data_IF_485225906104
#
_entry.id   IF_485225906104
#
_cell.length_a   1.000
_cell.length_b   1.000
_cell.length_c   1.000
_cell.angle_alpha   90.00
_cell.angle_beta   90.00
_cell.angle_gamma   90.00
#
_symmetry.space_group_name_H-M   'P 1'
#
loop_
_entity.id
_entity.type
_entity.pdbx_description
1 polymer ?
#
# COMPACT_ATOMS: atom_id res chain seq x y z
N UNK A 1 -35.71 -17.99 -58.64
CA UNK A 1 -35.26 -19.57 -58.87
C UNK A 1 -34.26 -19.74 -58.27
N UNK A 2 -34.27 -20.99 -57.01
CA UNK A 2 -33.95 -22.16 -57.23
C UNK A 2 -33.70 -22.79 -58.57
N UNK A 3 -32.71 -23.62 -58.28
CA UNK A 3 -32.03 -25.19 -57.60
C UNK A 3 -30.75 -25.29 -57.54
N UNK A 4 -30.06 -26.55 -57.20
CA UNK A 4 -29.63 -27.01 -56.12
C UNK A 4 -28.71 -28.27 -56.29
N UNK A 5 -28.03 -28.75 -54.86
CA UNK A 5 -27.14 -30.07 -55.01
C UNK A 5 -26.01 -30.02 -55.87
N UNK A 6 -24.82 -31.08 -56.25
CA UNK A 6 -24.27 -32.26 -55.04
C UNK A 6 -22.75 -32.36 -55.23
N UNK A 7 -21.87 -32.73 -53.81
CA UNK A 7 -21.33 -33.67 -53.39
C UNK A 7 -20.27 -34.21 -54.13
N UNK A 8 -19.47 -34.99 -53.29
CA UNK A 8 -18.06 -36.02 -53.65
C UNK A 8 -16.54 -34.81 -54.19
N UNK A 9 -15.80 -35.21 -53.86
CA UNK A 9 -15.07 -36.70 -53.00
C UNK A 9 -13.94 -36.34 -52.63
N UNK A 10 -13.16 -37.48 -51.95
CA UNK A 10 -12.32 -37.51 -50.83
C UNK A 10 -10.34 -37.12 -51.36
N UNK A 11 -9.58 -36.03 -50.62
CA UNK A 11 -8.49 -37.08 -50.47
C UNK A 11 -7.96 -36.86 -48.71
N UNK A 12 -7.74 -38.09 -48.42
CA UNK A 12 -7.37 -38.29 -47.43
C UNK A 12 -5.55 -38.36 -47.32
N UNK A 13 -4.76 -37.77 -46.26
CA UNK A 13 -3.83 -37.85 -46.36
C UNK A 13 -2.42 -38.20 -45.10
N UNK A 14 -2.36 -39.35 -44.87
CA UNK A 14 -2.37 -39.90 -43.37
C UNK A 14 -0.72 -39.85 -43.20
N UNK A 15 -0.35 -38.75 -42.39
CA UNK A 15 1.12 -38.79 -41.97
C UNK A 15 1.15 -39.62 -40.87
N UNK A 16 1.73 -40.88 -40.18
CA UNK A 16 1.93 -42.01 -39.41
C UNK A 16 2.98 -41.30 -38.69
N UNK A 17 2.71 -41.07 -37.28
CA UNK A 17 3.81 -40.54 -36.27
C UNK A 17 3.57 -42.39 -35.31
N UNK A 18 4.49 -42.87 -35.42
CA UNK A 18 4.31 -44.15 -34.16
C UNK A 18 4.50 -43.81 -32.94
N UNK A 19 3.60 -43.77 -31.96
CA UNK A 19 3.83 -43.81 -30.94
C UNK A 19 3.83 -45.51 -30.42
N UNK A 20 4.78 -45.25 -29.84
CA UNK A 20 5.49 -46.44 -28.88
C UNK A 20 4.85 -46.80 -27.42
N UNK A 21 3.99 -47.42 -27.36
CA UNK A 21 3.36 -47.86 -26.39
C UNK A 21 3.98 -48.53 -24.96
N UNK A 22 4.87 -47.59 -23.94
CA UNK A 22 5.55 -48.51 -22.82
C UNK A 22 4.39 -49.06 -22.10
N UNK A 23 4.74 -50.34 -21.51
CA UNK A 23 3.91 -51.24 -20.87
C UNK A 23 4.13 -51.31 -19.70
N UNK A 24 3.85 -50.28 -18.58
CA UNK A 24 4.23 -49.89 -17.29
C UNK A 24 3.22 -51.22 -16.27
N UNK A 25 3.93 -51.70 -15.96
CA UNK A 25 3.32 -53.07 -14.78
C UNK A 25 2.59 -52.30 -13.77
N UNK A 26 1.29 -52.53 -13.38
CA UNK A 26 0.53 -52.24 -12.50
C UNK A 26 1.09 -52.93 -11.16
N UNK A 27 1.32 -52.00 -10.21
CA UNK A 27 1.67 -52.63 -8.65
C UNK A 27 0.51 -51.92 -7.89
N UNK A 28 -0.03 -53.22 -7.53
CA UNK A 28 -1.11 -53.38 -6.18
C UNK A 28 -0.20 -52.38 -5.30
N UNK A 29 -1.20 -51.36 -5.35
CA UNK A 29 -1.32 -50.63 -3.89
C UNK A 29 -2.46 -50.93 -3.19
N UNK A 30 -2.00 -51.09 -1.47
CA UNK A 30 -3.48 -51.88 -0.57
C UNK A 30 -3.91 -50.40 -0.45
N UNK A 31 -5.33 -50.09 -0.11
CA UNK A 31 -6.18 -48.65 -0.21
C UNK A 31 -5.95 -49.00 1.06
N UNK A 32 -4.99 -48.42 2.20
CA UNK A 32 -5.32 -48.72 3.46
C UNK A 32 -6.07 -46.96 4.15
N UNK A 33 -7.47 -46.78 4.37
CA UNK A 33 -7.87 -45.72 4.59
C UNK A 33 -8.47 -44.31 4.28
N UNK A 34 -8.68 -44.11 3.30
CA UNK A 34 -8.96 -42.54 3.31
C UNK A 34 -10.22 -42.19 4.00
N UNK A 35 -10.01 -41.42 5.49
CA UNK A 35 -10.95 -41.26 6.01
C UNK A 35 -11.10 -39.83 5.46
N UNK A 36 -12.11 -39.31 5.75
CA UNK A 36 -12.87 -38.12 5.19
C UNK A 36 -11.88 -37.01 5.76
N UNK A 37 -11.44 -36.29 4.68
CA UNK A 37 -10.40 -35.14 4.60
C UNK A 37 -11.30 -33.65 4.65
N UNK A 38 -12.49 -33.61 5.68
CA UNK A 38 -12.90 -32.58 5.99
C UNK A 38 -11.90 -31.55 7.23
N UNK A 39 -12.40 -30.65 6.18
CA UNK A 39 -11.17 -29.18 6.54
C UNK A 39 -10.27 -29.13 7.63
N UNK A 40 -8.69 -28.63 7.56
CA UNK A 40 -8.28 -28.08 8.53
C UNK A 40 -8.78 -26.98 8.35
N UNK A 41 -9.58 -26.62 9.67
CA UNK A 41 -9.89 -25.32 10.34
C UNK A 41 -9.06 -25.15 11.29
N UNK A 42 -7.91 -24.31 11.49
CA UNK A 42 -7.31 -23.93 12.37
C UNK A 42 -8.23 -24.12 13.73
N UNK A 43 -7.60 -24.70 14.52
CA UNK A 43 -7.78 -24.79 15.81
C UNK A 43 -7.03 -23.75 17.13
N UNK A 44 -8.40 -22.57 17.30
CA UNK A 44 -7.92 -21.58 17.91
C UNK A 44 -8.85 -20.05 17.06
N UNK A 45 -8.99 -20.28 16.35
CA UNK A 45 -9.95 -19.25 16.07
C UNK A 45 -11.21 -18.31 17.01
N UNK A 46 -10.58 -17.64 17.86
CA UNK A 46 -11.29 -16.76 18.71
C UNK A 46 -12.07 -15.98 17.82
N UNK A 47 -13.16 -16.17 17.87
CA UNK A 47 -13.98 -15.03 16.76
C UNK A 47 -14.74 -14.18 17.90
N UNK A 48 -14.17 -12.98 18.00
CA UNK A 48 -14.40 -11.81 18.57
C UNK A 48 -14.99 -10.59 17.80
N UNK A 49 -15.72 -10.11 18.48
CA UNK A 49 -16.77 -8.99 17.88
C UNK A 49 -15.55 -7.44 18.15
N UNK A 50 -15.92 -6.62 16.71
CA UNK A 50 -15.42 -5.33 16.37
C UNK A 50 -16.58 -4.75 17.22
N UNK A 51 -16.39 -3.76 18.58
CA UNK A 51 -17.21 -2.81 19.11
C UNK A 51 -17.02 -1.61 18.26
N UNK A 52 -15.81 -1.15 17.91
CA UNK A 52 -15.65 -0.34 17.55
C UNK A 52 -14.57 0.30 16.67
N UNK A 53 -14.20 1.21 15.40
CA UNK A 53 -13.38 1.78 14.58
C UNK A 53 -13.13 3.13 14.79
N UNK A 54 -11.43 3.18 15.22
CA UNK A 54 -10.53 4.00 15.38
C UNK A 54 -10.31 4.81 13.98
N UNK A 55 -10.20 4.52 12.89
CA UNK A 55 -9.50 5.44 11.41
C UNK A 55 -9.47 3.77 10.78
N UNK A 56 -8.50 3.96 9.42
CA UNK A 56 -8.56 3.14 8.28
C UNK A 56 -8.07 2.00 9.02
N UNK A 57 -7.59 1.53 9.73
CA UNK A 57 -6.47 -0.01 10.08
C UNK A 57 -6.07 0.10 11.13
N UNK A 58 -7.26 0.50 12.44
CA UNK A 58 -7.13 0.65 13.91
C UNK A 58 -8.93 0.30 14.15
N UNK A 59 -8.85 -1.01 15.02
CA UNK A 59 -9.82 -1.31 15.55
C UNK A 59 -10.08 -1.50 17.00
N UNK A 60 -11.16 -1.55 17.43
CA UNK A 60 -11.56 -2.03 18.94
C UNK A 60 -12.61 -3.12 19.56
N UNK A 61 -11.45 -4.21 19.83
CA UNK A 61 -12.87 -5.52 19.93
C UNK A 61 -13.56 -5.23 21.30
N UNK A 62 -14.71 -6.15 21.60
CA UNK A 62 -15.60 -5.91 22.68
C UNK A 62 -15.32 -5.76 24.46
N UNK A 63 -13.99 -6.78 24.06
CA UNK A 63 -13.05 -6.83 25.51
C UNK A 63 -11.85 -5.32 25.70
N UNK A 64 -12.19 -4.71 24.58
CA UNK A 64 -11.67 -3.62 25.06
C UNK A 64 -9.89 -3.48 24.05
N UNK A 65 -9.76 -4.59 23.46
CA UNK A 65 -8.18 -5.03 22.95
C UNK A 65 -8.49 -3.82 21.76
N UNK A 66 -7.03 -3.20 21.45
CA UNK A 66 -7.10 -2.34 20.48
C UNK A 66 -6.14 -3.43 19.43
N UNK A 67 -6.30 -3.29 17.81
CA UNK A 67 -5.91 -3.63 16.93
C UNK A 67 -5.53 -3.46 15.77
N UNK A 68 -4.25 -3.50 15.40
CA UNK A 68 -3.85 -2.54 14.69
C UNK A 68 -3.54 -3.67 13.43
N UNK A 69 -3.75 -3.12 12.00
CA UNK A 69 -3.85 -3.92 10.94
C UNK A 69 -2.48 -4.53 10.83
N UNK A 70 -1.95 -5.74 10.35
CA UNK A 70 -0.54 -5.54 9.77
C UNK A 70 -0.44 -5.51 8.03
N UNK A 71 0.79 -4.97 7.52
CA UNK A 71 0.85 -5.00 6.99
C UNK A 71 0.43 -3.31 5.59
N UNK A 72 -0.48 -2.78 6.01
CA UNK A 72 -1.22 -1.31 5.92
C UNK A 72 -1.12 -0.85 6.42
N UNK A 73 -1.43 0.94 5.62
CA UNK A 73 -1.10 2.26 6.53
C UNK A 73 -2.56 2.85 6.00
N UNK A 74 -3.23 3.13 6.72
CA UNK A 74 -4.68 4.18 6.33
C UNK A 74 -4.13 5.72 6.37
N UNK A 75 -4.81 6.55 5.40
CA UNK A 75 -4.99 8.17 5.53
C UNK A 75 -5.02 8.48 7.08
N UNK A 76 -4.50 9.13 8.04
CA UNK A 76 -4.99 10.30 9.17
C UNK A 76 -6.10 11.24 9.46
N UNK A 77 -5.91 11.50 10.38
CA UNK A 77 -7.45 12.08 10.68
C UNK A 77 -7.19 13.41 9.83
N UNK A 78 -6.63 14.72 9.54
CA UNK A 78 -6.32 15.63 8.95
C UNK A 78 -5.92 15.20 7.29
N UNK A 79 -6.11 14.16 7.03
CA UNK A 79 -5.89 13.42 5.48
C UNK A 79 -6.98 13.33 4.72
N UNK A 80 -6.82 13.14 3.16
CA UNK A 80 -7.26 12.71 2.31
C UNK A 80 -7.76 11.39 2.45
N UNK A 81 -8.74 10.93 1.98
CA UNK A 81 -9.52 10.10 2.20
C UNK A 81 -9.48 9.30 4.03
N UNK A 82 -8.96 9.83 4.50
CA UNK A 82 -9.51 9.30 6.24
C UNK A 82 -11.06 8.91 6.50
N UNK A 83 -11.79 10.27 6.10
CA UNK A 83 -13.60 9.35 6.43
C UNK A 83 -14.16 8.06 5.27
N UNK A 84 -13.26 8.08 4.12
CA UNK A 84 -13.86 7.24 3.12
C UNK A 84 -13.00 5.87 3.50
N UNK A 85 -11.95 5.81 4.22
CA UNK A 85 -11.37 4.30 4.63
C UNK A 85 -11.59 3.96 6.29
N UNK A 86 -11.69 4.98 7.26
CA UNK A 86 -12.90 4.89 8.41
C UNK A 86 -14.36 4.49 7.90
N UNK A 87 -14.92 4.84 7.07
CA UNK A 87 -15.87 4.28 6.76
C UNK A 87 -16.39 2.85 5.95
N UNK A 88 -15.29 2.75 5.31
CA UNK A 88 -14.91 1.66 4.77
C UNK A 88 -14.90 0.07 5.51
N UNK A 89 -13.96 0.67 6.69
CA UNK A 89 -13.71 -0.48 7.62
C UNK A 89 -14.56 -0.85 8.52
N UNK A 90 -15.85 0.40 8.92
CA UNK A 90 -16.66 0.34 9.94
C UNK A 90 -17.62 -0.25 8.92
N UNK A 91 -18.33 -0.34 7.41
CA UNK A 91 -19.38 -0.97 6.88
C UNK A 91 -18.67 -2.59 6.76
N UNK A 92 -17.37 -2.95 6.44
CA UNK A 92 -16.55 -4.12 6.69
C UNK A 92 -16.84 -5.00 8.50
N UNK A 93 -16.40 -4.24 9.13
CA UNK A 93 -16.26 -4.84 10.46
C UNK A 93 -17.64 -4.72 12.30
N UNK A 94 -18.28 -3.09 12.19
CA UNK A 94 -18.74 -2.55 12.59
C UNK A 94 -19.94 -3.53 13.42
N UNK A 95 -19.70 -4.11 14.76
CA UNK A 95 -20.52 -5.33 15.22
C UNK A 95 -20.21 -6.48 14.98
N UNK A 96 -19.10 -6.26 14.26
CA UNK A 96 -19.20 -8.11 13.34
C UNK A 96 -18.48 -9.11 14.43
N UNK A 97 -18.45 -10.20 13.90
CA UNK A 97 -17.55 -11.18 14.70
C UNK A 97 -16.34 -11.59 13.54
N UNK A 98 -15.30 -11.38 14.02
CA UNK A 98 -14.21 -11.71 13.38
C UNK A 98 -13.06 -12.70 13.50
N UNK A 99 -12.13 -13.53 12.70
CA UNK A 99 -11.42 -14.16 13.04
C UNK A 99 -9.53 -13.21 13.16
N UNK A 100 -8.86 -13.56 14.58
CA UNK A 100 -8.16 -12.85 14.60
C UNK A 100 -6.06 -13.06 14.00
N UNK A 101 -5.83 -13.42 13.04
CA UNK A 101 -4.66 -14.24 12.53
C UNK A 101 -3.24 -13.25 13.05
N UNK A 102 -2.49 -13.84 14.07
CA UNK A 102 -1.17 -13.80 13.83
C UNK A 102 -0.18 -13.64 13.15
N UNK A 103 0.97 -12.66 12.80
CA UNK A 103 1.96 -13.18 12.41
C UNK A 103 3.57 -13.16 13.56
N UNK A 104 4.54 -13.47 13.06
CA UNK A 104 5.80 -13.19 13.84
C UNK A 104 5.73 -12.47 15.42
N UNK A 105 5.26 -10.85 15.03
CA UNK A 105 5.31 -9.73 16.30
C UNK A 105 3.72 -9.89 16.22
N UNK A 106 3.43 -10.14 17.88
CA UNK A 106 2.13 -10.18 18.05
C UNK A 106 1.68 -8.44 18.54
N UNK A 107 2.32 -7.50 18.61
CA UNK A 107 2.40 -6.75 19.72
C UNK A 107 3.04 -4.99 19.31
N UNK A 108 2.99 -4.08 18.67
CA UNK A 108 3.90 -3.12 18.64
C UNK A 108 4.15 -2.10 19.84
N UNK A 109 5.04 -1.43 19.53
CA UNK A 109 6.14 -0.36 20.89
C UNK A 109 4.64 0.83 21.13
N UNK A 110 3.51 0.65 20.74
CA UNK A 110 2.06 1.40 21.57
C UNK A 110 1.37 0.17 22.23
N UNK A 111 1.51 -0.45 22.31
CA UNK A 111 0.83 -1.73 23.24
C UNK A 111 0.34 -2.31 22.36
N UNK A 112 -0.13 -1.74 21.00
CA UNK A 112 -1.95 -2.65 20.02
C UNK A 112 -1.09 -3.98 19.89
N UNK A 113 -2.30 -4.56 19.53
CA UNK A 113 -2.35 -6.17 19.09
C UNK A 113 -1.97 -5.91 17.62
N UNK A 114 -1.17 -6.35 17.15
CA UNK A 114 -0.75 -6.70 15.34
C UNK A 114 -1.45 -8.11 14.84
N UNK A 115 -2.49 -7.71 13.98
CA UNK A 115 -3.08 -8.99 13.38
C UNK A 115 -4.15 -8.73 11.67
N UNK A 116 -3.87 -9.41 11.00
CA UNK A 116 -5.03 -9.65 9.92
C UNK A 116 -5.64 -9.93 10.28
N UNK A 117 -7.13 -9.82 10.07
CA UNK A 117 -8.62 -9.76 9.80
C UNK A 117 -9.06 -10.20 9.09
N UNK A 118 -9.70 -11.19 9.13
CA UNK A 118 -10.89 -12.11 8.59
C UNK A 118 -12.01 -11.86 8.88
N UNK A 119 -13.19 -11.84 7.96
CA UNK A 119 -14.76 -11.88 8.19
C UNK A 119 -15.22 -13.01 7.08
N UNK A 120 -15.18 -13.96 7.85
CA UNK A 120 -15.34 -15.43 7.26
C UNK A 120 -13.98 -15.62 5.96
N UNK A 121 -14.25 -16.14 4.79
CA UNK A 121 -13.40 -16.12 3.82
C UNK A 121 -12.49 -14.68 3.55
N UNK A 122 -13.11 -13.74 3.78
CA UNK A 122 -12.46 -12.11 3.39
C UNK A 122 -11.80 -11.65 4.47
N UNK A 123 -10.41 -11.60 3.70
CA UNK A 123 -9.38 -10.86 4.23
C UNK A 123 -9.06 -9.82 4.21
N UNK A 124 -9.28 -8.43 5.35
CA UNK A 124 -9.66 -7.47 5.33
C UNK A 124 -8.75 -6.68 5.26
N UNK A 125 -7.56 -6.92 5.57
CA UNK A 125 -6.65 -6.18 5.78
C UNK A 125 -6.30 -5.66 3.68
N UNK A 126 -6.59 -6.53 3.24
CA UNK A 126 -5.93 -6.94 1.67
C UNK A 126 -7.28 -5.67 1.07
N UNK A 127 -8.75 -6.01 1.32
CA UNK A 127 -9.82 -5.58 0.41
C UNK A 127 -9.49 -3.73 1.13
N UNK A 128 -8.71 -3.23 2.14
CA UNK A 128 -8.69 -2.54 2.61
C UNK A 128 -7.66 -1.54 1.07
N UNK A 129 -6.65 -2.90 1.32
CA UNK A 129 -5.20 -1.78 0.21
C UNK A 129 -6.33 -2.02 -1.11
N UNK A 130 -6.73 -3.00 -1.50
CA UNK A 130 -7.51 -3.40 -2.82
C UNK A 130 -8.53 -2.37 -3.77
N UNK A 131 -9.12 -1.58 -2.59
CA UNK A 131 -9.99 -0.39 -2.90
C UNK A 131 -9.29 0.87 -2.84
N UNK A 132 -8.08 0.80 -2.37
CA UNK A 132 -7.47 2.54 -2.57
C UNK A 132 -7.33 3.09 -1.28
N UNK A 133 -8.02 2.18 0.00
CA UNK A 133 -7.94 3.59 1.17
C UNK A 133 -7.02 3.14 2.10
N UNK A 134 -5.77 2.41 2.00
CA UNK A 134 -4.87 1.82 2.68
C UNK A 134 -3.77 1.73 1.43
N UNK A 135 -2.69 2.26 2.05
CA UNK A 135 -0.91 1.97 1.35
C UNK A 135 -1.00 0.88 1.80
N UNK A 136 0.39 0.07 1.42
CA UNK A 136 1.03 -1.12 1.91
C UNK A 136 2.36 -0.62 2.95
N UNK A 137 2.14 -1.52 4.06
CA UNK A 137 3.30 -1.00 4.87
C UNK A 137 3.90 -2.14 5.44
N UNK A 138 4.93 -2.84 5.22
CA UNK A 138 5.35 -4.11 5.40
C UNK A 138 6.59 -3.78 6.11
N UNK A 139 6.00 -4.02 7.66
CA UNK A 139 7.11 -3.89 8.47
C UNK A 139 7.72 -5.74 9.11
N UNK A 140 9.03 -5.45 8.74
CA UNK A 140 9.65 -7.52 9.37
C UNK A 140 9.58 -6.64 10.78
N UNK A 141 9.24 -8.19 11.88
CA UNK A 141 8.99 -9.34 10.81
C UNK A 141 7.91 -9.72 9.99
N UNK A 142 6.95 -9.05 10.37
CA UNK A 142 5.42 -9.46 9.76
C UNK A 142 4.98 -9.27 8.05
N UNK A 143 5.53 -10.16 7.49
CA UNK A 143 5.69 -10.10 5.91
C UNK A 143 4.90 -11.34 5.22
N UNK A 144 3.94 -11.93 6.56
CA UNK A 144 3.42 -13.34 5.66
C UNK A 144 2.59 -12.75 4.42
N UNK A 145 1.36 -12.18 4.76
CA UNK A 145 1.12 -11.18 3.52
C UNK A 145 1.50 -10.30 2.51
N UNK A 146 2.99 -10.18 2.47
CA UNK A 146 3.40 -9.00 1.60
C UNK A 146 3.34 -8.81 0.25
N UNK A 147 3.25 -10.29 -0.48
CA UNK A 147 3.24 -10.12 -1.80
C UNK A 147 1.71 -10.25 -1.99
N UNK A 148 0.71 -10.62 -1.60
CA UNK A 148 -0.75 -10.75 -1.58
C UNK A 148 -1.27 -9.20 -1.57
N UNK A 149 -0.49 -8.22 -0.74
CA UNK A 149 -1.02 -6.68 -0.44
C UNK A 149 -0.34 -6.20 -1.58
N UNK A 150 0.68 -6.53 -1.76
CA UNK A 150 1.30 -5.45 -2.92
C UNK A 150 0.95 -5.82 -4.47
N UNK A 151 -0.30 -6.72 -4.20
CA UNK A 151 -0.60 -7.20 -5.65
C UNK A 151 -1.99 -6.38 -5.46
N UNK A 152 -2.81 -6.29 -4.23
CA UNK A 152 -3.72 -5.31 -3.86
C UNK A 152 -3.40 -3.94 -4.19
N UNK A 153 -2.02 -3.53 -3.90
CA UNK A 153 -1.71 -2.10 -4.27
C UNK A 153 -1.49 -2.09 -5.73
N UNK A 154 -1.08 -2.92 -6.30
CA UNK A 154 -0.69 -2.95 -7.57
C UNK A 154 -2.31 -2.30 -8.29
N UNK A 155 -3.46 -3.31 -7.77
CA UNK A 155 -4.49 -3.20 -8.84
C UNK A 155 -5.52 -1.71 -8.22
N UNK A 156 -4.82 -1.00 -7.36
CA UNK A 156 -5.71 -0.03 -6.43
C UNK A 156 -5.20 1.16 -7.44
N UNK A 157 -3.87 0.91 -7.93
CA UNK A 157 -3.20 2.02 -8.77
C UNK A 157 -3.60 1.73 -10.15
N UNK A 158 -3.88 0.80 -10.72
CA UNK A 158 -3.93 0.57 -11.79
C UNK A 158 -5.66 0.82 -12.21
N UNK A 159 -6.18 0.68 -11.59
CA UNK A 159 -7.69 0.99 -11.22
C UNK A 159 -8.09 2.41 -10.61
N UNK A 160 -6.98 2.95 -10.32
CA UNK A 160 -6.92 4.71 -9.67
C UNK A 160 -8.07 4.95 -8.86
N UNK A 161 -8.04 4.10 -8.04
CA UNK A 161 -9.17 3.99 -5.94
C UNK A 161 -8.34 4.77 -5.03
N UNK A 162 -9.31 5.61 -4.74
CA UNK A 162 -9.04 6.13 -3.82
C UNK A 162 -7.85 7.12 -3.82
N UNK A 163 -7.06 7.33 -2.75
CA UNK A 163 -5.62 7.89 -2.45
C UNK A 163 -4.84 7.84 -3.75
N UNK A 164 -5.26 6.92 -4.95
CA UNK A 164 -4.38 6.65 -6.19
C UNK A 164 -4.79 7.55 -7.10
N UNK A 165 -6.49 8.12 -7.01
CA UNK A 165 -6.75 8.40 -8.68
C UNK A 165 -6.23 10.05 -8.58
N UNK A 166 -5.72 10.84 -7.80
CA UNK A 166 -4.55 11.93 -8.12
C UNK A 166 -3.52 11.50 -8.78
N UNK A 167 -2.96 10.31 -8.58
CA UNK A 167 -1.85 9.86 -10.00
C UNK A 167 -2.18 9.32 -11.06
N UNK A 168 -2.51 8.10 -11.21
CA UNK A 168 -3.99 8.23 -12.40
C UNK A 168 -4.63 9.70 -13.38
N UNK A 169 -5.11 9.83 -12.86
CA UNK A 169 -5.76 11.30 -13.26
C UNK A 169 -4.96 12.52 -12.89
N UNK A 170 -3.72 12.60 -13.01
CA UNK A 170 -2.64 14.23 -12.75
C UNK A 170 -3.39 15.13 -13.25
N UNK A 171 -3.85 16.12 -12.71
CA UNK A 171 -4.62 17.16 -13.59
C UNK A 171 -3.23 17.67 -14.26
N UNK A 172 -3.64 18.06 -15.94
CA UNK A 172 -2.44 18.33 -16.34
C UNK A 172 -2.10 19.35 -16.17
N UNK A 173 -2.43 20.21 -15.15
CA UNK A 173 -1.99 20.83 -14.61
C UNK A 173 -0.83 20.85 -13.54
N UNK A 174 -0.71 19.36 -13.04
CA UNK A 174 0.41 19.13 -11.77
C UNK A 174 1.82 19.08 -12.37
N UNK A 175 2.26 20.05 -12.45
CA UNK A 175 3.95 19.97 -12.77
C UNK A 175 4.60 19.52 -11.77
N UNK A 176 4.21 20.41 -10.76
CA UNK A 176 4.69 20.09 -9.36
C UNK A 176 4.75 18.42 -8.82
N UNK A 177 6.57 17.84 -8.97
CA UNK A 177 6.39 16.72 -8.74
C UNK A 177 8.15 16.85 -8.19
N UNK A 178 7.90 15.69 -7.13
CA UNK A 178 9.29 14.86 -6.30
C UNK A 178 10.10 14.48 -7.04
N UNK A 179 11.40 15.12 -7.41
CA UNK A 179 12.48 15.27 -8.51
C UNK A 179 13.53 14.44 -7.91
N UNK A 180 13.97 14.24 -6.46
CA UNK A 180 15.06 13.45 -5.96
C UNK A 180 14.64 13.67 -4.77
N UNK A 181 15.60 12.39 -4.21
CA UNK A 181 15.24 11.97 -3.09
C UNK A 181 16.82 11.95 -2.30
N UNK A 182 17.41 12.29 -1.52
CA UNK A 182 18.57 11.73 -0.74
C UNK A 182 18.54 11.56 0.80
N UNK A 183 19.45 10.11 1.22
CA UNK A 183 19.34 9.71 2.35
C UNK A 183 20.61 9.25 3.07
N UNK A 184 20.99 8.90 2.44
CA UNK A 184 22.47 8.70 2.61
C UNK A 184 23.70 9.99 3.11
N UNK A 185 23.80 10.60 4.60
CA UNK A 185 24.91 11.40 5.44
C UNK A 185 25.83 10.26 5.85
N UNK A 186 26.70 10.68 4.85
CA UNK A 186 28.30 9.75 5.02
C UNK A 186 28.86 10.07 6.40
N UNK A 187 27.98 9.86 7.28
CA UNK A 187 28.48 10.14 8.81
C UNK A 187 27.56 10.58 9.98
N UNK A 188 27.77 9.80 10.83
CA UNK A 188 26.70 9.56 11.74
C UNK A 188 25.55 10.56 12.22
N UNK A 189 24.54 10.02 11.17
CA UNK A 189 23.03 10.84 11.25
C UNK A 189 22.53 11.53 12.59
N UNK A 190 22.95 11.85 13.92
CA UNK A 190 22.58 12.12 14.99
C UNK A 190 23.35 13.24 14.51
N UNK A 191 24.51 13.86 13.47
CA UNK A 191 24.92 14.94 13.62
C UNK A 191 24.85 15.82 12.09
N UNK A 192 24.00 15.18 11.41
CA UNK A 192 23.63 15.98 9.81
C UNK A 192 22.64 15.50 9.01
N UNK A 193 21.16 15.85 9.99
CA UNK A 193 20.15 15.58 9.63
C UNK A 193 19.78 15.93 8.28
N UNK A 194 20.53 17.45 7.77
CA UNK A 194 20.49 18.52 6.53
C UNK A 194 21.09 18.03 5.45
N UNK A 195 21.99 16.49 5.69
CA UNK A 195 22.22 16.14 4.41
C UNK A 195 21.10 14.87 3.97
N UNK A 196 19.90 14.44 4.61
CA UNK A 196 18.79 14.14 4.18
C UNK A 196 17.96 15.14 3.13
N UNK A 197 17.48 14.93 2.41
CA UNK A 197 16.84 15.88 1.66
C UNK A 197 15.20 15.47 0.42
N UNK A 198 14.24 16.05 0.36
CA UNK A 198 13.35 15.69 -0.94
C UNK A 198 13.46 17.03 -1.30
N UNK A 199 13.64 16.98 -3.18
CA UNK A 199 13.54 17.90 -3.61
C UNK A 199 12.38 17.72 -4.63
N UNK A 200 11.54 18.89 -4.75
CA UNK A 200 10.42 19.16 -5.20
C UNK A 200 10.49 20.32 -6.50
N UNK A 201 10.61 19.71 -7.54
CA UNK A 201 10.66 20.58 -8.97
C UNK A 201 9.23 21.00 -9.78
N UNK A 202 8.95 22.12 -9.68
CA UNK A 202 7.99 22.96 -11.04
C UNK A 202 8.81 22.94 -12.46
N UNK A 203 8.19 21.89 -13.15
CA UNK A 203 7.67 21.99 -14.29
C UNK A 203 7.40 22.43 -15.10
N UNK A 204 6.35 23.42 -14.44
CA UNK A 204 5.56 24.41 -15.41
C UNK A 204 6.38 25.69 -15.70
N UNK A 205 5.56 25.97 -17.24
CA UNK A 205 6.13 27.56 -17.60
C UNK A 205 6.29 28.49 -16.95
N UNK A 206 5.18 28.46 -15.56
CA UNK A 206 4.65 29.68 -14.98
C UNK A 206 5.18 29.25 -13.35
N UNK A 207 5.31 30.30 -12.35
CA UNK A 207 5.76 29.72 -10.93
C UNK A 207 4.38 29.36 -10.68
N UNK A 208 4.52 28.50 -9.21
CA UNK A 208 3.56 27.86 -8.54
C UNK A 208 3.46 28.23 -7.11
N UNK A 209 2.21 28.54 -6.57
CA UNK A 209 2.54 28.42 -5.12
C UNK A 209 2.11 27.28 -4.36
N UNK A 210 3.19 26.54 -3.52
CA UNK A 210 2.96 25.63 -2.49
C UNK A 210 2.20 25.42 -1.19
N UNK A 211 1.53 26.40 -1.07
CA UNK A 211 0.73 26.88 0.07
C UNK A 211 0.05 25.60 -0.10
N UNK A 212 -0.10 24.90 1.62
CA UNK A 212 -0.93 24.08 1.96
C UNK A 212 -0.46 22.72 1.19
N UNK A 213 0.60 22.01 0.20
CA UNK A 213 0.80 21.42 -0.50
C UNK A 213 1.95 20.41 0.95
N UNK A 214 1.69 19.29 0.64
CA UNK A 214 1.92 17.95 2.35
C UNK A 214 2.97 17.11 1.48
N UNK A 215 4.16 17.05 1.74
CA UNK A 215 5.04 15.88 1.69
C UNK A 215 4.97 14.72 2.55
N UNK A 216 5.08 13.80 2.86
CA UNK A 216 4.98 12.73 4.02
C UNK A 216 5.44 11.27 3.23
N UNK A 217 5.87 10.67 4.25
CA UNK A 217 6.56 9.35 4.57
C UNK A 217 5.29 8.40 4.15
N UNK A 218 5.83 7.12 4.06
CA UNK A 218 4.97 6.25 4.27
C UNK A 218 4.13 5.80 5.63
N UNK A 219 4.77 6.01 6.60
CA UNK A 219 4.43 5.88 8.24
C UNK A 219 2.84 6.94 8.54
N UNK A 220 3.29 8.00 7.76
CA UNK A 220 2.62 8.97 8.10
C UNK A 220 2.54 9.81 9.42
N UNK A 221 3.94 9.46 10.12
CA UNK A 221 4.60 10.17 11.20
C UNK A 221 5.23 11.20 10.85
N UNK A 222 5.55 11.46 9.54
CA UNK A 222 6.47 12.96 9.12
C UNK A 222 5.33 13.29 7.84
N UNK A 223 5.03 14.30 8.75
CA UNK A 223 4.42 15.20 7.09
C UNK A 223 4.91 16.35 6.92
N UNK A 224 5.26 16.80 6.25
CA UNK A 224 5.68 18.40 6.51
C UNK A 224 4.93 19.56 5.54
N UNK A 225 4.00 19.98 6.15
CA UNK A 225 3.12 21.28 4.78
C UNK A 225 3.93 22.76 4.66
N UNK A 226 4.29 22.48 3.48
CA UNK A 226 4.63 24.02 2.85
C UNK A 226 3.69 24.87 3.23
N UNK A 227 4.26 26.34 4.34
CA UNK A 227 3.46 27.67 4.28
C UNK A 227 3.69 28.29 2.59
N UNK A 228 3.32 29.77 2.83
CA UNK A 228 3.62 30.67 1.91
C UNK A 228 5.29 30.66 0.85
N UNK A 229 4.98 29.65 0.06
CA UNK A 229 6.42 29.50 -1.10
C UNK A 229 5.93 29.63 -2.04
N UNK A 230 6.29 30.22 -2.91
CA UNK A 230 6.36 30.65 -4.70
C UNK A 230 7.56 29.27 -4.95
N UNK A 231 7.45 28.90 -5.63
CA UNK A 231 8.70 27.74 -6.85
C UNK A 231 8.23 28.52 -8.50
N UNK A 232 9.30 28.77 -8.71
CA UNK A 232 9.51 29.74 -10.22
C UNK A 232 9.53 28.46 -10.97
N UNK A 233 9.07 28.95 -12.58
CA UNK A 233 9.60 27.35 -13.31
C UNK A 233 10.77 26.92 -13.69
N UNK A 234 10.74 25.94 -13.67
CA UNK A 234 11.93 25.17 -13.60
C UNK A 234 12.70 25.11 -12.90
N UNK A 235 12.57 25.80 -11.50
CA UNK A 235 13.52 25.75 -10.42
C UNK A 235 12.94 24.37 -9.71
N UNK A 236 13.60 24.90 -8.35
CA UNK A 236 13.63 23.33 -7.16
C UNK A 236 13.62 23.54 -5.59
N UNK A 237 13.28 23.64 -4.73
CA UNK A 237 13.16 23.53 -3.14
C UNK A 237 13.25 22.50 -3.15
N UNK A 238 14.31 22.03 -2.21
CA UNK A 238 14.64 20.87 -1.36
C UNK A 238 14.26 20.92 0.46
N UNK A 239 13.70 20.19 0.60
CA UNK A 239 13.24 19.68 2.49
C UNK A 239 13.75 19.17 3.03
N UNK A 240 14.74 19.85 3.75
CA UNK A 240 15.83 18.82 4.52
C UNK A 240 14.91 18.55 6.23
N UNK A 241 15.45 17.81 6.42
CA UNK A 241 15.10 16.67 7.70
C UNK A 241 15.42 17.70 9.21
N UNK A 242 16.96 18.13 8.95
CA UNK A 242 16.98 18.96 9.76
C UNK A 242 16.88 21.14 10.16
N UNK A 243 17.23 21.30 10.90
CA UNK A 243 17.12 22.67 10.78
C UNK A 243 18.13 24.11 10.44
N UNK A 244 17.31 25.03 10.06
CA UNK A 244 18.10 25.95 9.53
C UNK A 244 17.05 27.31 9.38
N UNK A 245 17.91 28.03 8.73
CA UNK A 245 16.99 29.26 8.02
C UNK A 245 16.27 29.18 6.73
N UNK A 246 14.83 28.76 6.69
CA UNK A 246 14.50 28.62 5.15
C UNK A 246 14.94 30.05 4.16
N UNK A 247 15.07 29.40 3.15
CA UNK A 247 15.74 30.54 1.91
C UNK A 247 14.83 30.12 0.72
N UNK A 248 15.20 30.89 -0.65
CA UNK A 248 14.24 30.32 -2.02
C UNK A 248 14.58 29.31 -2.40
N UNK A 249 15.68 28.22 -1.75
CA UNK A 249 15.73 26.90 -2.54
C UNK A 249 15.81 25.58 -1.65
N UNK A 250 16.14 26.06 -0.38
CA UNK A 250 16.11 24.99 0.69
C UNK A 250 15.00 25.34 1.89
N UNK A 251 14.58 24.39 2.42
CA UNK A 251 13.64 24.84 3.51
C UNK A 251 13.41 23.59 4.65
N UNK A 252 13.50 23.71 5.84
CA UNK A 252 13.68 22.85 6.84
C UNK A 252 12.29 22.31 7.91
N UNK A 253 12.48 21.52 8.01
CA UNK A 253 11.54 20.51 8.84
C UNK A 253 11.47 20.43 10.44
N UNK A 254 12.05 19.86 10.75
CA UNK A 254 12.04 20.06 12.59
C UNK A 254 12.67 21.20 12.99
N UNK A 255 11.91 22.12 13.28
CA UNK A 255 12.29 23.19 14.21
C UNK A 255 11.60 23.81 14.84
N UNK A 256 12.20 23.42 16.11
CA UNK A 256 13.15 22.87 16.63
C UNK A 256 13.59 21.39 16.30
N UNK A 257 14.93 21.53 16.32
CA UNK A 257 15.11 20.07 15.56
C UNK A 257 14.91 18.74 16.75
N UNK A 258 14.76 17.75 16.40
CA UNK A 258 14.23 16.53 17.18
C UNK A 258 15.08 15.26 17.00
N UNK A 259 15.51 14.43 17.84
CA UNK A 259 16.22 13.58 18.03
C UNK A 259 16.65 12.40 16.46
N UNK A 260 15.31 12.38 16.24
CA UNK A 260 14.61 11.30 15.05
C UNK A 260 15.19 11.95 13.63
N UNK A 261 15.73 11.22 13.09
CA UNK A 261 15.98 11.48 11.44
C UNK A 261 14.50 11.15 10.93
N UNK A 262 13.90 11.91 9.94
CA UNK A 262 13.24 11.62 9.14
C UNK A 262 12.85 10.65 8.00
N UNK A 263 13.47 11.00 7.15
CA UNK A 263 13.92 10.23 6.03
C UNK A 263 14.90 8.89 6.52
N UNK A 264 13.81 7.95 6.79
CA UNK A 264 14.86 6.56 7.03
C UNK A 264 14.99 5.70 6.03
N UNK A 265 16.60 4.85 6.21
CA UNK A 265 16.92 3.87 5.58
C UNK A 265 16.15 2.63 4.99
N UNK A 266 15.49 2.65 5.17
CA UNK A 266 14.21 1.11 4.98
C UNK A 266 13.73 1.03 3.38
N UNK A 267 13.92 2.27 2.96
CA UNK A 267 13.47 2.03 1.38
C UNK A 267 11.95 2.91 1.33
N UNK A 268 11.60 4.16 2.05
CA UNK A 268 10.45 4.67 2.05
C UNK A 268 9.94 5.03 0.71
N UNK A 269 8.64 5.43 1.00
CA UNK A 269 8.24 6.14 -0.32
C UNK A 269 7.55 7.42 -0.25
N UNK A 270 7.98 8.56 -0.31
CA UNK A 270 7.44 9.87 -0.26
C UNK A 270 6.42 10.19 -1.10
N UNK A 271 5.25 10.86 -0.62
CA UNK A 271 4.28 11.20 -0.96
C UNK A 271 3.63 12.60 -1.37
N UNK A 272 3.75 13.79 -2.38
CA UNK A 272 3.36 14.50 -2.42
C UNK A 272 1.99 14.70 -2.61
N UNK A 273 1.26 15.68 -2.25
CA UNK A 273 -0.09 16.12 -2.42
C UNK A 273 -0.13 17.99 -2.59
N UNK A 274 -1.18 18.00 -3.14
CA UNK A 274 -1.23 19.55 -3.33
C UNK A 274 -2.36 19.76 -2.29
N UNK A 275 -2.56 21.23 -2.48
CA UNK A 275 -3.45 22.11 -0.99
C UNK A 275 -4.70 22.35 -1.12
N UNK A 276 -5.45 20.89 -2.21
CA UNK A 276 -6.68 20.10 -2.38
C UNK A 276 -6.98 18.76 -1.29
N UNK A 277 -5.74 18.05 -1.30
CA UNK A 277 -5.32 17.08 -0.82
C UNK A 277 -5.46 15.77 -2.18
N UNK A 278 -5.12 16.19 -3.24
CA UNK A 278 -4.45 15.52 -4.61
C UNK A 278 -3.64 14.74 -4.22
N UNK A 279 -3.09 13.54 -4.11
CA UNK A 279 -2.11 13.21 -4.59
C UNK A 279 -1.24 13.00 -5.99
N UNK A 280 -0.29 13.54 -6.16
CA UNK A 280 0.47 14.45 -7.35
C UNK A 280 1.76 14.19 -7.53
N UNK A 281 2.22 13.37 -7.09
CA UNK A 281 3.48 12.25 -7.66
C UNK A 281 3.79 11.48 -5.81
N UNK A 282 4.57 10.49 -6.39
CA UNK A 282 5.48 9.69 -5.33
C UNK A 282 6.70 8.79 -6.27
N UNK A 283 7.61 8.81 -5.25
CA UNK A 283 8.63 8.13 -5.24
C UNK A 283 9.05 7.45 -4.14
N UNK A 284 9.30 6.27 -4.64
CA UNK A 284 9.71 5.00 -3.26
C UNK A 284 11.52 4.90 -3.84
N UNK A 285 12.28 4.82 -3.39
CA UNK A 285 13.92 4.67 -3.25
C UNK A 285 14.68 3.39 -2.43
#
# INVERSE_FOLDING_TARGET
>A
MRFTYSFWALLLLLVGSSIAIFNIPKTNIKEEGVGNISAVKGIGSDNVEVKNIVDGDTVILADDTRVRLIGINSPEENQPYYEESKKKLESLLMNKFVDLVSDEDAVDQYGRKLKYIYLGDTHINYEMVKSGLSMVEIISPNVSHAAELNQAQSYARDKCLGIWEGLCMPDVSSCIQVSAVMQDAKADDSKNKNSEWVEIMNTCSSQHNLLNYLVKDLSAQNSYTFKNFVLGPKKRVKIHSGCSIDTATDVYWQCPEKESAIWNNSGDTVYLYDNFGKLVSSIGY
#
